data_IF_991323855070
#
_entry.id   IF_991323855070
#
_cell.length_a   1.000
_cell.length_b   1.000
_cell.length_c   1.000
_cell.angle_alpha   90.00
_cell.angle_beta   90.00
_cell.angle_gamma   90.00
#
_symmetry.space_group_name_H-M   'P 1'
#
loop_
_entity.id
_entity.type
_entity.pdbx_description
1 polymer ?
#
# COMPACT_ATOMS: atom_id res chain seq x y z
N UNK A 1 -2.60 -0.09 13.32
CA UNK A 1 -2.50 1.29 12.52
C UNK A 1 -3.27 1.74 12.66
N UNK A 2 -3.50 3.16 12.78
CA UNK A 2 -4.53 4.06 12.71
C UNK A 2 -5.18 4.43 11.09
N UNK A 3 -6.60 4.46 11.08
CA UNK A 3 -7.57 4.66 9.85
C UNK A 3 -7.64 6.57 9.76
N UNK A 4 -7.56 6.90 8.72
CA UNK A 4 -8.58 8.24 8.69
C UNK A 4 -8.88 7.87 6.93
N UNK A 5 -10.18 8.16 7.00
CA UNK A 5 -11.18 8.24 5.83
C UNK A 5 -11.97 9.41 5.45
N UNK A 6 -11.31 10.47 4.42
CA UNK A 6 -11.66 12.08 4.57
C UNK A 6 -11.85 12.18 2.82
N UNK A 7 -13.14 12.21 2.10
CA UNK A 7 -12.96 12.81 1.02
C UNK A 7 -12.34 12.03 -0.25
N UNK A 8 -13.08 10.59 0.02
CA UNK A 8 -12.09 10.13 -1.01
C UNK A 8 -10.66 9.83 -1.21
N UNK A 9 -10.14 10.04 0.44
CA UNK A 9 -8.78 9.85 0.77
C UNK A 9 -8.49 8.86 1.86
N UNK A 10 -7.88 7.82 1.51
CA UNK A 10 -7.59 6.96 2.62
C UNK A 10 -6.01 7.16 3.14
N UNK A 11 -6.04 7.64 4.95
CA UNK A 11 -4.82 7.75 5.38
C UNK A 11 -4.41 6.70 6.44
N UNK A 12 -3.53 6.28 6.45
CA UNK A 12 -2.86 5.09 7.53
C UNK A 12 -1.59 5.36 7.97
N UNK A 13 -1.90 5.40 9.70
CA UNK A 13 -0.40 5.63 10.10
C UNK A 13 -0.07 4.36 11.61
N UNK A 14 1.30 4.46 10.94
CA UNK A 14 1.60 2.93 12.86
C UNK A 14 3.49 4.00 12.33
N UNK A 15 4.05 3.56 13.70
CA UNK A 15 5.19 3.14 13.89
C UNK A 15 6.24 4.78 12.91
N UNK A 16 5.76 5.80 13.03
CA UNK A 16 6.08 7.03 12.32
C UNK A 16 5.95 6.81 10.71
N UNK A 17 5.48 5.79 10.14
CA UNK A 17 5.13 5.71 8.81
C UNK A 17 3.52 6.59 8.57
N UNK A 18 3.66 7.47 7.73
CA UNK A 18 2.17 8.27 7.13
C UNK A 18 1.79 7.50 6.00
N UNK A 19 1.00 6.73 5.80
CA UNK A 19 0.67 6.15 4.12
C UNK A 19 -0.68 7.14 3.58
N UNK A 20 -0.78 7.59 2.68
CA UNK A 20 -1.95 7.87 2.29
C UNK A 20 -2.06 7.94 0.67
N UNK A 21 -3.10 7.31 0.47
CA UNK A 21 -4.34 6.79 -0.84
C UNK A 21 -5.41 7.57 -1.34
N UNK A 22 -5.11 8.20 -2.42
CA UNK A 22 -6.07 9.35 -3.25
C UNK A 22 -6.56 9.25 -4.68
N UNK A 23 -7.50 8.94 -5.04
CA UNK A 23 -8.04 9.24 -6.75
C UNK A 23 -6.74 10.07 -7.16
N UNK A 24 -6.23 9.22 -8.26
CA UNK A 24 -6.11 10.44 -9.66
C UNK A 24 -5.94 9.94 -10.75
N UNK A 25 -7.37 10.78 -11.38
CA UNK A 25 -7.95 10.01 -12.39
C UNK A 25 -9.20 8.69 -12.29
N UNK A 26 -9.59 8.25 -14.08
CA UNK A 26 -10.25 7.44 -13.97
C UNK A 26 -9.31 6.19 -13.68
N UNK A 27 -10.40 5.15 -12.89
CA UNK A 27 -9.51 3.97 -12.54
C UNK A 27 -8.40 3.70 -12.06
N UNK A 28 -8.07 4.63 -11.40
CA UNK A 28 -6.29 5.00 -10.84
C UNK A 28 -6.36 5.57 -9.38
N UNK A 29 -5.05 5.51 -8.93
CA UNK A 29 -4.71 5.57 -7.38
C UNK A 29 -3.39 6.31 -7.73
N UNK A 30 -3.34 7.21 -6.33
CA UNK A 30 -1.90 7.94 -6.04
C UNK A 30 -1.27 7.51 -4.76
N UNK A 31 -0.36 6.89 -4.71
CA UNK A 31 -0.40 6.00 -3.39
C UNK A 31 1.03 6.47 -3.15
N UNK A 32 1.28 7.20 -1.63
CA UNK A 32 2.40 7.90 -1.10
C UNK A 32 2.76 7.34 0.82
N UNK A 33 3.81 7.08 0.57
CA UNK A 33 4.34 6.85 2.26
C UNK A 33 5.44 8.02 2.08
N UNK A 34 5.66 7.99 3.90
CA UNK A 34 6.54 8.93 4.69
C UNK A 34 7.08 8.54 5.60
N UNK A 35 8.07 8.59 6.62
CA UNK A 35 8.67 8.77 7.86
C UNK A 35 8.50 10.03 7.82
N UNK A 36 8.51 11.36 7.35
CA UNK A 36 8.91 12.77 7.60
C UNK A 36 7.86 12.73 8.25
N UNK A 37 7.85 14.33 9.13
CA UNK A 37 6.47 14.66 9.67
C UNK A 37 5.33 14.95 8.45
N UNK A 38 5.73 15.48 7.33
CA UNK A 38 4.44 15.83 6.38
C UNK A 38 5.56 14.78 5.31
N UNK A 39 4.52 15.10 3.95
CA UNK A 39 4.91 15.21 2.71
C UNK A 39 5.22 15.70 1.88
N UNK A 40 6.63 15.68 0.97
CA UNK A 40 7.27 16.75 0.24
C UNK A 40 6.70 17.62 -0.53
N UNK A 41 5.69 17.58 -1.09
CA UNK A 41 4.76 18.35 -1.64
C UNK A 41 4.87 17.82 -3.48
N UNK A 42 6.41 17.24 -3.77
CA UNK A 42 6.34 16.72 -4.96
C UNK A 42 5.59 16.10 -5.58
N UNK A 43 5.42 16.62 -7.35
CA UNK A 43 4.47 15.76 -8.44
C UNK A 43 5.02 14.93 -9.22
N UNK A 44 6.28 15.20 -9.17
CA UNK A 44 7.36 14.44 -10.42
C UNK A 44 6.67 14.73 -11.39
N UNK A 45 7.05 13.09 -11.78
CA UNK A 45 5.79 13.20 -13.22
C UNK A 45 4.35 13.17 -13.52
N UNK A 46 3.99 13.60 -12.07
CA UNK A 46 2.22 13.40 -12.55
C UNK A 46 1.84 15.13 -12.78
N UNK A 47 2.39 15.45 -13.64
CA UNK A 47 2.44 16.82 -13.76
C UNK A 47 0.94 17.43 -14.64
N UNK A 48 0.33 16.34 -15.12
CA UNK A 48 -1.35 16.37 -15.60
C UNK A 48 -2.55 16.97 -14.41
N UNK A 49 -3.37 17.12 -14.86
CA UNK A 49 -4.56 17.62 -13.96
C UNK A 49 -5.17 16.64 -14.35
N UNK A 50 -5.69 15.44 -13.29
CA UNK A 50 -6.34 13.92 -13.75
C UNK A 50 -7.92 14.69 -13.50
N UNK A 51 -8.70 13.55 -14.10
CA UNK A 51 -10.41 13.73 -14.16
C UNK A 51 -10.85 14.15 -12.39
N UNK A 52 -11.49 14.77 -12.02
CA UNK A 52 -12.41 14.86 -10.61
C UNK A 52 -12.95 13.62 -10.78
N UNK A 53 -12.61 12.38 -9.51
CA UNK A 53 -13.45 11.73 -9.62
C UNK A 53 -14.06 10.95 -8.31
N UNK A 54 -14.66 10.35 -7.83
CA UNK A 54 -15.57 10.39 -5.92
C UNK A 54 -15.27 9.02 -6.02
N UNK A 55 -13.63 9.04 -5.34
CA UNK A 55 -13.37 7.84 -4.76
C UNK A 55 -14.35 7.59 -3.57
N UNK A 56 -14.47 6.24 -3.36
CA UNK A 56 -15.31 6.40 -1.80
C UNK A 56 -14.21 5.23 -0.88
N UNK A 57 -13.23 5.66 0.22
CA UNK A 57 -12.84 5.63 1.14
C UNK A 57 -13.64 5.42 2.53
N UNK A 58 -13.43 4.20 2.89
CA UNK A 58 -14.13 3.25 4.37
C UNK A 58 -13.42 2.41 5.01
N UNK A 59 -13.67 2.52 6.32
CA UNK A 59 -13.23 1.45 7.62
C UNK A 59 -14.11 0.38 7.78
N UNK A 60 -13.60 -0.89 8.12
CA UNK A 60 -14.16 -2.11 8.47
C UNK A 60 -13.78 -3.06 9.51
N UNK A 61 -14.58 -4.02 10.32
CA UNK A 61 -13.61 -4.85 11.03
C UNK A 61 -13.29 -5.34 10.50
N UNK A 62 -12.32 -6.50 10.44
CA UNK A 62 -11.71 -7.79 10.28
C UNK A 62 -11.72 -8.79 11.42
N UNK A 63 -12.31 -10.12 11.30
CA UNK A 63 -11.90 -10.81 12.38
C UNK A 63 -10.00 -11.13 12.23
N UNK A 64 -10.00 -11.09 13.65
CA UNK A 64 -8.46 -11.53 13.97
C UNK A 64 -8.06 -12.73 14.94
N UNK A 65 -7.25 -13.15 14.99
CA UNK A 65 -6.84 -14.59 15.85
C UNK A 65 -5.87 -13.72 17.20
N UNK A 66 -6.08 -13.13 18.31
CA UNK A 66 -5.44 -12.98 19.08
C UNK A 66 -4.24 -13.93 19.38
N UNK A 67 -2.95 -13.57 20.30
CA UNK A 67 -2.20 -14.31 20.60
C UNK A 67 -2.60 -15.26 21.66
N UNK A 68 -3.40 -14.96 22.53
CA UNK A 68 -4.01 -15.96 23.81
C UNK A 68 -5.07 -16.17 22.88
N UNK A 69 -5.36 -16.80 21.48
CA UNK A 69 -6.01 -17.54 20.66
C UNK A 69 -7.86 -17.15 20.79
N UNK A 70 -7.93 -16.09 21.23
CA UNK A 70 -9.24 -14.91 21.58
C UNK A 70 -9.55 -14.67 19.80
N UNK A 71 -10.83 -14.85 19.95
CA UNK A 71 -11.33 -13.92 18.55
C UNK A 71 -11.48 -12.60 18.44
N UNK A 72 -10.34 -11.51 18.20
CA UNK A 72 -10.72 -10.06 18.34
C UNK A 72 -10.84 -9.88 16.68
N UNK A 73 -11.29 -8.34 17.14
CA UNK A 73 -11.90 -7.55 15.54
C UNK A 73 -10.37 -6.88 15.60
N UNK A 74 -9.69 -6.62 14.43
CA UNK A 74 -8.79 -5.55 13.67
C UNK A 74 -9.43 -4.40 12.82
N UNK A 75 -9.11 -3.40 12.41
CA UNK A 75 -9.62 -2.25 11.80
C UNK A 75 -8.62 -2.80 10.59
N UNK A 76 -9.54 -2.49 9.51
CA UNK A 76 -8.65 -2.36 8.36
C UNK A 76 -9.89 -1.37 7.21
N UNK A 77 -8.79 -0.70 6.16
CA UNK A 77 -9.84 0.23 5.16
C UNK A 77 -9.14 -0.03 3.80
N UNK A 78 -10.16 0.90 2.79
CA UNK A 78 -10.74 0.31 1.62
C UNK A 78 -10.50 1.80 0.82
N UNK A 79 -9.76 1.89 -0.34
CA UNK A 79 -9.95 3.35 -0.85
C UNK A 79 -10.89 2.56 -2.31
N UNK A 80 -11.63 2.79 -3.12
CA UNK A 80 -12.37 2.36 -4.41
C UNK A 80 -12.50 3.99 -5.69
N UNK A 81 -11.65 3.70 -6.73
CA UNK A 81 -11.75 4.74 -7.42
C UNK A 81 -12.37 3.70 -8.97
N UNK A 82 -13.46 4.02 -9.05
CA UNK A 82 -13.88 3.33 -10.53
C UNK A 82 -13.40 1.81 -10.45
N UNK A 83 -12.84 1.02 -11.45
CA UNK A 83 -12.68 -0.03 -11.03
C UNK A 83 -11.34 -0.53 -10.25
N UNK A 84 -10.55 0.46 -9.48
CA UNK A 84 -9.49 0.10 -8.83
C UNK A 84 -9.66 0.14 -7.39
N UNK A 85 -9.77 -0.68 -6.47
CA UNK A 85 -9.52 -1.03 -5.07
C UNK A 85 -8.16 -1.04 -4.32
N UNK A 86 -7.93 -0.29 -3.67
CA UNK A 86 -6.77 -0.58 -2.78
C UNK A 86 -7.53 -0.91 -1.37
N UNK A 87 -7.28 -2.38 -0.59
CA UNK A 87 -7.24 -2.31 0.40
C UNK A 87 -6.07 -2.67 1.52
N UNK A 88 -5.87 -1.56 2.72
CA UNK A 88 -5.09 -1.78 3.32
C UNK A 88 -5.33 -2.49 5.14
N UNK A 89 -4.51 -3.62 5.22
CA UNK A 89 -4.94 -4.37 6.57
C UNK A 89 -4.34 -3.79 7.80
N UNK A 90 -4.83 -4.22 9.33
CA UNK A 90 -4.28 -3.51 10.07
C UNK A 90 -3.11 -3.24 10.24
N UNK A 91 -2.01 -3.98 9.67
CA UNK A 91 -0.81 -4.16 9.84
C UNK A 91 -0.10 -2.93 8.58
N UNK A 92 -1.09 -2.66 8.00
CA UNK A 92 -0.37 -1.90 6.63
C UNK A 92 0.18 -2.27 5.41
N UNK A 93 -0.40 -3.53 5.13
CA UNK A 93 0.13 -3.87 4.02
C UNK A 93 -1.22 -3.91 2.72
N UNK A 94 -1.08 -3.52 1.57
CA UNK A 94 -1.74 -2.77 0.76
C UNK A 94 -1.93 -4.46 -0.23
N UNK A 95 -3.07 -4.73 -0.75
CA UNK A 95 -3.81 -5.30 -1.57
C UNK A 95 -4.67 -4.82 -2.82
N UNK A 96 -4.20 -4.49 -3.92
CA UNK A 96 -5.23 -4.08 -4.57
C UNK A 96 -5.87 -4.68 -5.89
N UNK A 97 -6.74 -4.49 -6.13
CA UNK A 97 -7.97 -5.07 -7.15
C UNK A 97 -8.93 -4.63 -8.07
N UNK A 98 -8.72 -5.11 -9.06
CA UNK A 98 -9.58 -4.38 -10.61
C UNK A 98 -10.58 -5.35 -10.28
N UNK A 99 -11.72 -4.78 -9.69
CA UNK A 99 -12.97 -5.08 -9.35
C UNK A 99 -12.98 -5.98 -8.30
N UNK A 100 -13.24 -7.29 -8.60
CA UNK A 100 -12.65 -8.10 -7.44
C UNK A 100 -11.19 -9.00 -7.99
N UNK A 101 -10.99 -8.82 -8.69
CA UNK A 101 -9.38 -9.87 -9.05
C UNK A 101 -8.47 -8.81 -8.40
N UNK A 102 -7.57 -9.80 -7.89
CA UNK A 102 -6.36 -9.30 -6.95
C UNK A 102 -5.50 -9.09 -8.46
N UNK A 103 -5.00 -7.68 -8.56
CA UNK A 103 -4.19 -7.87 -9.02
C UNK A 103 -2.38 -7.40 -8.75
N UNK A 104 -2.42 -7.07 -7.31
CA UNK A 104 -1.16 -6.55 -6.85
C UNK A 104 -1.39 -6.76 -5.36
N UNK A 105 0.01 -7.30 -4.30
CA UNK A 105 0.32 -7.11 -3.11
C UNK A 105 1.48 -7.02 -3.07
N UNK A 106 1.60 -6.16 -1.62
CA UNK A 106 3.19 -6.04 -0.81
C UNK A 106 3.84 -6.97 -0.45
N UNK A 107 4.85 -7.15 -0.74
CA UNK A 107 4.99 -8.59 -0.37
C UNK A 107 5.74 -8.62 1.42
N UNK A 108 4.69 -9.11 2.11
CA UNK A 108 4.73 -9.34 3.50
C UNK A 108 4.78 -10.51 4.52
N UNK A 109 5.71 -10.68 5.21
CA UNK A 109 6.61 -11.75 5.57
C UNK A 109 6.61 -11.86 7.38
N UNK A 110 5.86 -11.37 8.24
CA UNK A 110 5.63 -11.15 9.54
C UNK A 110 5.26 -11.88 10.30
N UNK A 111 4.78 -12.24 11.72
CA UNK A 111 3.72 -12.66 12.43
C UNK A 111 2.37 -12.21 11.97
N UNK A 112 2.55 -11.13 12.03
CA UNK A 112 0.96 -10.16 11.87
C UNK A 112 0.90 -9.72 10.67
N UNK A 113 -0.14 -9.67 10.51
CA UNK A 113 -0.47 -9.20 8.87
C UNK A 113 -0.16 -9.79 7.73
N UNK A 114 0.41 -10.69 7.90
CA UNK A 114 0.90 -11.64 6.47
C UNK A 114 -0.19 -12.38 6.20
N UNK A 115 -0.95 -11.94 5.00
CA UNK A 115 -2.18 -12.34 4.10
C UNK A 115 -1.80 -13.78 3.12
N UNK A 116 -0.48 -13.99 2.87
CA UNK A 116 0.14 -15.31 2.06
C UNK A 116 -0.17 -16.14 2.74
N UNK A 117 0.34 -17.63 2.51
CA UNK A 117 0.24 -18.87 3.01
C UNK A 117 1.43 -19.37 3.12
N UNK A 118 2.50 -18.68 3.01
CA UNK A 118 4.09 -18.97 3.13
C UNK A 118 4.41 -18.55 4.57
N UNK A 119 5.86 -18.84 4.66
CA UNK A 119 6.54 -19.04 6.32
C UNK A 119 6.38 -17.64 6.56
N UNK A 120 5.55 -17.23 7.18
CA UNK A 120 6.06 -15.86 7.71
C UNK A 120 6.88 -15.56 9.29
N UNK A 121 7.78 -16.69 9.05
CA UNK A 121 8.74 -16.18 10.16
C UNK A 121 9.97 -15.59 9.25
N UNK A 122 9.89 -15.55 8.37
CA UNK A 122 11.43 -14.39 7.69
C UNK A 122 11.29 -13.24 8.53
N UNK A 123 10.23 -12.66 8.43
CA UNK A 123 10.46 -11.14 9.25
C UNK A 123 10.57 -10.50 8.19
N UNK A 124 10.51 -10.38 6.99
CA UNK A 124 10.68 -9.27 5.85
C UNK A 124 8.79 -8.65 6.07
N UNK A 125 8.91 -7.41 6.10
CA UNK A 125 8.35 -6.48 5.67
C UNK A 125 8.10 -5.58 4.36
N UNK A 126 6.79 -5.18 4.15
CA UNK A 126 6.60 -4.75 2.52
C UNK A 126 7.51 -3.46 2.08
N UNK A 127 7.30 -2.36 2.79
CA UNK A 127 8.21 -1.46 2.80
C UNK A 127 9.30 -1.10 4.23
N UNK A 128 10.11 -1.24 3.25
CA UNK A 128 11.51 -0.69 4.26
C UNK A 128 12.10 0.16 4.35
N UNK A 129 12.18 1.14 5.34
CA UNK A 129 12.44 2.35 5.38
C UNK A 129 13.83 2.22 6.07
N UNK A 130 14.93 2.86 5.81
CA UNK A 130 16.52 2.87 6.01
C UNK A 130 16.90 4.37 5.76
N UNK A 131 16.92 4.86 7.50
CA UNK A 131 17.41 6.35 6.95
C UNK A 131 18.82 6.60 6.89
N UNK A 132 19.36 7.37 6.21
CA UNK A 132 20.40 8.26 5.81
C UNK A 132 21.33 8.26 6.92
N UNK A 133 22.36 7.86 7.17
CA UNK A 133 23.17 8.41 8.51
C UNK A 133 23.57 9.94 7.87
N UNK A 134 23.20 10.67 9.28
CA UNK A 134 23.25 12.47 9.02
C UNK A 134 22.27 13.18 8.21
N UNK A 135 21.33 12.41 7.72
CA UNK A 135 20.78 13.12 6.67
C UNK A 135 19.07 12.93 7.30
N UNK A 136 18.45 13.40 6.52
CA UNK A 136 16.79 13.59 7.18
C UNK A 136 15.69 12.58 6.30
N UNK A 137 16.72 11.90 5.09
CA UNK A 137 16.10 10.85 4.03
C UNK A 137 16.40 9.76 4.18
N UNK A 138 15.57 8.96 3.53
CA UNK A 138 15.46 7.50 3.73
C UNK A 138 15.62 6.38 2.49
N UNK A 139 16.64 5.77 2.37
CA UNK A 139 16.39 4.71 1.48
C UNK A 139 14.86 3.76 1.45
N UNK A 140 14.00 3.93 0.89
CA UNK A 140 13.06 2.75 0.59
C UNK A 140 13.47 1.50 -0.42
N UNK A 141 12.79 0.64 0.24
CA UNK A 141 13.07 -0.82 -0.26
C UNK A 141 11.62 -1.31 -0.62
N UNK A 142 10.37 -0.84 -1.09
CA UNK A 142 9.20 -1.22 -1.17
C UNK A 142 8.98 -2.53 -2.33
N UNK A 143 8.45 -4.04 -2.10
CA UNK A 143 8.37 -5.25 -2.38
C UNK A 143 6.97 -6.02 -2.56
N UNK A 144 6.69 -6.18 -4.01
CA UNK A 144 5.25 -6.64 -4.07
C UNK A 144 5.68 -8.46 -4.24
N UNK A 145 4.45 -9.08 -4.30
CA UNK A 145 4.05 -10.43 -4.64
C UNK A 145 4.24 -10.33 -6.30
N UNK A 146 5.40 -11.86 -6.21
CA UNK A 146 5.48 -11.93 -8.02
C UNK A 146 4.23 -13.09 -8.18
N UNK A 147 4.05 -13.05 -9.46
CA UNK A 147 3.55 -13.75 -9.89
C UNK A 147 4.03 -14.41 -11.19
N UNK A 148 4.46 -15.66 -11.39
CA UNK A 148 5.37 -16.61 -12.46
C UNK A 148 4.43 -16.45 -13.91
N UNK A 149 2.89 -16.12 -13.79
CA UNK A 149 2.21 -15.78 -15.12
C UNK A 149 2.31 -14.26 -15.82
N UNK A 150 3.40 -13.98 -14.77
CA UNK A 150 2.88 -12.04 -14.84
C UNK A 150 3.97 -11.55 -16.18
N UNK A 151 3.36 -11.03 -16.69
CA UNK A 151 4.49 -10.53 -18.35
C UNK A 151 4.56 -8.72 -17.74
N UNK A 152 5.51 -8.09 -17.48
CA UNK A 152 6.24 -6.63 -17.25
C UNK A 152 6.42 -6.76 -18.63
N UNK A 153 6.35 -5.52 -19.37
CA UNK A 153 6.27 -4.54 -20.05
C UNK A 153 7.28 -3.12 -20.06
N UNK A 154 7.59 -2.39 -20.48
CA UNK A 154 8.09 -1.24 -20.21
C UNK A 154 9.28 -0.83 -19.81
N UNK A 155 9.02 0.30 -18.64
CA UNK A 155 10.51 0.22 -18.06
C UNK A 155 11.62 1.36 -18.90
N UNK A 156 11.15 1.32 -20.19
CA UNK A 156 12.41 2.34 -20.73
C UNK A 156 12.83 1.64 -21.47
N UNK A 157 14.09 1.93 -21.82
CA UNK A 157 15.25 1.09 -22.56
C UNK A 157 16.39 0.27 -22.39
N UNK A 158 15.93 -0.93 -22.40
CA UNK A 158 17.68 -1.73 -21.69
C UNK A 158 18.03 -2.26 -23.40
N UNK A 159 19.41 -2.61 -23.06
CA UNK A 159 20.51 -3.58 -24.31
C UNK A 159 20.41 -4.98 -23.80
N UNK A 160 19.27 -5.42 -23.81
CA UNK A 160 19.12 -6.87 -23.72
C UNK A 160 18.60 -7.80 -24.50
N UNK A 161 19.15 -9.01 -24.67
CA UNK A 161 18.34 -9.29 -26.12
C UNK A 161 17.41 -10.11 -25.76
N UNK A 162 16.52 -9.77 -27.06
CA UNK A 162 14.94 -10.23 -26.72
C UNK A 162 15.15 -11.98 -26.51
#
# INVERSE_FOLDING_TARGET
MRFQTKNGVLIAQANGETLRIEPWGKDSLRVRATMLPEFSGKDWALTEVPEKTEAKAEQFEVDHLEIDGSMGKRTSASITNGKIRAVVNFAGVITFYKEEQEILREYHRCYDGTISKESRCLKTVNREWKGVIGGSEYSLNLKFESNDEEKIFGMGQYQQKY
#
